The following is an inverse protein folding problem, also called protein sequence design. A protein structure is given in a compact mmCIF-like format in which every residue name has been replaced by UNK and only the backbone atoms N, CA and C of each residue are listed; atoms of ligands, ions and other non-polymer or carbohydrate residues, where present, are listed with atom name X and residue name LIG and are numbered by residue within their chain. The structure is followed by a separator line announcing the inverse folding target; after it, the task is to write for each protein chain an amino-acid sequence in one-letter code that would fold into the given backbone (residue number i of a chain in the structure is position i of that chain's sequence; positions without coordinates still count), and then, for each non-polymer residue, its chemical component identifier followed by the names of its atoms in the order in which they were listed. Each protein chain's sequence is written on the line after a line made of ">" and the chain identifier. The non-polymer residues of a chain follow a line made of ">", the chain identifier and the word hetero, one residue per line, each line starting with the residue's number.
data_IF_413680752691
#
_entry.id   IF_413680752691
#
_cell.length_a   1.000
_cell.length_b   1.000
_cell.length_c   1.000
_cell.angle_alpha   90.00
_cell.angle_beta   90.00
_cell.angle_gamma   90.00
#
_symmetry.space_group_name_H-M   'P 1'
#
loop_
_entity.id
_entity.type
_entity.pdbx_description
1 polymer ?
#
# COMPACT_ATOMS: atom_id res chain seq x y z
N UNK A 1 -0.69 -16.36 -20.63
CA UNK A 1 -0.69 -15.35 -20.09
C UNK A 1 -0.17 -16.11 -18.41
N UNK A 2 0.92 -15.90 -17.61
CA UNK A 2 1.29 -16.26 -16.32
C UNK A 2 0.20 -15.37 -15.75
N UNK A 3 -0.88 -16.43 -15.42
CA UNK A 3 -1.98 -15.66 -13.96
C UNK A 3 -1.48 -14.95 -13.32
N UNK A 4 0.09 -15.51 -12.58
CA UNK A 4 0.76 -14.92 -11.55
C UNK A 4 1.19 -13.36 -11.68
N UNK A 5 1.39 -12.71 -13.07
CA UNK A 5 1.82 -11.46 -12.97
C UNK A 5 0.77 -10.64 -12.67
N UNK A 6 -0.28 -11.39 -12.82
CA UNK A 6 -1.62 -10.22 -13.32
C UNK A 6 -2.14 -10.78 -11.25
N UNK A 7 -2.17 -11.62 -10.53
CA UNK A 7 -2.64 -11.82 -9.49
C UNK A 7 -1.60 -11.04 -8.54
N UNK A 8 -0.41 -11.27 -8.41
CA UNK A 8 0.59 -11.06 -7.42
C UNK A 8 1.07 -9.39 -7.30
N UNK A 9 0.82 -8.69 -7.53
CA UNK A 9 0.69 -7.28 -7.25
C UNK A 9 -0.57 -6.99 -6.68
N UNK A 10 -1.67 -7.27 -7.12
CA UNK A 10 -2.89 -7.28 -6.50
C UNK A 10 -2.82 -8.22 -5.30
N UNK A 11 -2.65 -9.18 -4.89
CA UNK A 11 -2.64 -10.33 -3.53
C UNK A 11 -1.67 -9.40 -2.69
N UNK A 12 -0.21 -8.94 -3.06
CA UNK A 12 1.08 -8.29 -2.23
C UNK A 12 0.05 -6.71 -1.62
N UNK A 13 -0.68 -6.44 -2.34
CA UNK A 13 -0.94 -4.65 -2.24
C UNK A 13 -2.56 -5.22 -1.07
N UNK A 14 -2.79 -5.86 -1.44
CA UNK A 14 -4.01 -6.91 -0.40
C UNK A 14 -3.43 -7.16 0.81
N UNK A 15 -2.19 -7.84 0.95
CA UNK A 15 -1.46 -8.07 2.38
C UNK A 15 -0.69 -7.40 2.68
N UNK A 16 -0.26 -5.85 2.06
CA UNK A 16 0.44 -5.13 2.69
C UNK A 16 -0.31 -4.43 3.33
N UNK A 17 -1.78 -4.11 2.73
CA UNK A 17 -3.14 -3.24 3.70
C UNK A 17 -3.36 -3.84 4.73
N UNK A 18 -3.47 -5.17 5.08
CA UNK A 18 -3.44 -5.91 5.85
C UNK A 18 -2.67 -5.50 7.02
N UNK A 19 -1.47 -5.95 6.70
CA UNK A 19 -0.03 -5.74 7.37
C UNK A 19 -0.08 -4.52 7.91
N UNK A 20 -0.30 -3.29 7.48
CA UNK A 20 -0.24 -1.92 7.42
C UNK A 20 -1.91 -1.96 9.22
N UNK A 21 -2.90 -1.99 8.60
CA UNK A 21 -4.14 -2.67 9.31
C UNK A 21 -3.63 -2.80 10.87
N UNK A 22 -2.68 -3.54 11.11
CA UNK A 22 -2.39 -4.10 12.36
C UNK A 22 -2.06 -3.33 13.23
N UNK A 23 -0.96 -2.12 13.10
CA UNK A 23 -0.70 -0.98 13.37
C UNK A 23 -1.98 -0.27 14.35
N UNK A 24 -2.99 -0.25 13.71
CA UNK A 24 -4.33 0.63 13.78
C UNK A 24 -4.70 -0.31 15.55
N UNK A 25 -4.45 -1.20 16.06
CA UNK A 25 -4.88 -1.75 17.24
C UNK A 25 -4.16 -1.54 17.92
N UNK A 26 -3.06 -0.73 18.09
CA UNK A 26 -2.68 -0.20 19.52
C UNK A 26 -3.57 0.85 19.90
N UNK A 27 -4.02 1.59 19.47
CA UNK A 27 -5.35 2.49 20.18
C UNK A 27 -6.02 1.33 20.92
N UNK A 28 -6.19 0.34 21.27
CA UNK A 28 -6.59 -0.70 22.21
C UNK A 28 -6.06 -0.81 23.67
N UNK A 29 -4.29 -0.47 23.40
CA UNK A 29 -3.56 -0.07 24.26
C UNK A 29 -3.66 1.62 24.96
N UNK A 30 -4.18 1.91 24.28
CA UNK A 30 -4.05 3.37 24.90
C UNK A 30 -4.70 4.27 26.08
N UNK A 31 -5.47 3.15 26.52
CA UNK A 31 -6.94 3.71 28.05
C UNK A 31 -7.78 3.94 27.40
N UNK A 32 -8.04 4.22 26.50
CA UNK A 32 -9.77 4.29 26.01
C UNK A 32 -10.97 3.95 26.54
N UNK A 33 -12.04 4.20 26.52
CA UNK A 33 -13.33 3.82 26.64
C UNK A 33 -13.28 2.41 25.78
N UNK A 34 -14.34 1.55 25.12
CA UNK A 34 -14.44 0.91 24.61
C UNK A 34 -15.17 1.76 23.11
N UNK A 35 -15.78 2.20 23.42
CA UNK A 35 -16.60 3.19 22.08
C UNK A 35 -15.83 4.48 21.56
N UNK A 36 -15.09 4.88 22.40
CA UNK A 36 -13.88 6.16 21.63
C UNK A 36 -12.81 4.93 21.24
N UNK A 37 -12.63 4.03 21.22
CA UNK A 37 -11.51 3.07 20.98
C UNK A 37 -11.70 2.74 19.40
N UNK A 38 -13.16 2.42 19.46
CA UNK A 38 -13.90 1.91 17.91
C UNK A 38 -13.34 2.84 17.06
N UNK A 39 -13.89 4.72 17.83
CA UNK A 39 -14.12 5.64 16.98
C UNK A 39 -12.31 6.34 16.42
N UNK A 40 -11.57 5.85 17.36
CA UNK A 40 -9.50 6.17 17.48
C UNK A 40 -9.22 4.82 16.07
N UNK A 41 -9.85 3.92 16.02
CA UNK A 41 -9.80 3.00 14.94
C UNK A 41 -9.78 3.10 13.61
N UNK A 42 -11.18 3.64 13.61
CA UNK A 42 -11.34 4.29 12.09
C UNK A 42 -10.45 5.43 12.21
N UNK A 43 -9.88 6.25 12.73
CA UNK A 43 -9.17 7.42 12.16
C UNK A 43 -7.56 6.41 12.15
N UNK A 44 -7.21 5.53 12.97
CA UNK A 44 -5.94 5.26 12.83
C UNK A 44 -5.83 4.29 11.67
N UNK A 45 -6.57 3.52 11.55
CA UNK A 45 -7.45 3.08 9.80
C UNK A 45 -6.51 3.63 8.50
N UNK A 46 -6.72 5.33 8.66
CA UNK A 46 -6.47 6.15 7.07
C UNK A 46 -5.32 6.02 6.95
N UNK A 47 -3.90 4.96 7.03
CA UNK A 47 -3.04 4.83 6.56
C UNK A 47 -3.51 3.65 5.47
N UNK A 48 -4.04 2.47 6.50
CA UNK A 48 -5.02 1.35 5.13
C UNK A 48 -6.00 1.90 4.13
N UNK A 49 -6.53 2.42 4.41
CA UNK A 49 -7.63 2.87 3.82
C UNK A 49 -7.01 3.59 2.26
N UNK A 50 -5.84 4.57 2.33
CA UNK A 50 -4.93 5.20 1.22
C UNK A 50 -4.20 3.84 0.73
N UNK A 51 -3.84 2.77 0.86
CA UNK A 51 -3.36 1.77 0.37
C UNK A 51 -4.69 0.93 -0.41
N UNK A 52 -5.85 0.96 0.10
CA UNK A 52 -6.69 -0.03 -0.25
C UNK A 52 -7.34 1.48 -1.50
N UNK A 53 -7.21 2.39 -1.27
CA UNK A 53 -7.33 3.12 -2.34
C UNK A 53 -6.86 3.22 -3.70
N UNK A 54 -5.56 3.44 -3.47
CA UNK A 54 -4.14 3.25 -4.93
C UNK A 54 -4.62 1.76 -5.11
N UNK A 55 -5.01 0.85 -4.29
CA UNK A 55 -5.46 -0.91 -4.95
C UNK A 55 -6.62 -0.74 -6.04
N UNK A 56 -7.82 -0.13 -5.59
CA UNK A 56 -8.99 0.01 -6.22
C UNK A 56 -8.80 0.50 -7.48
N UNK A 57 -8.17 1.97 -7.57
CA UNK A 57 -7.24 2.66 -9.03
C UNK A 57 -6.62 1.86 -9.69
N UNK A 58 -5.70 0.99 -9.26
CA UNK A 58 -4.83 -0.13 -9.62
C UNK A 58 -5.81 -1.21 -10.31
N UNK A 59 -6.52 -1.78 -9.99
CA UNK A 59 -7.41 -2.56 -10.44
C UNK A 59 -7.32 -2.81 -11.47
N UNK A 60 -8.46 -0.98 -12.45
CA UNK A 60 -8.47 -0.98 -13.43
C UNK A 60 -7.67 -0.67 -14.61
N UNK A 61 -6.86 0.46 -14.23
CA UNK A 61 -5.59 1.43 -14.12
C UNK A 61 -4.30 0.53 -13.76
N UNK A 62 -3.37 -0.57 -14.21
CA UNK A 62 -2.57 -0.34 -13.53
C UNK A 62 -1.17 0.71 -13.72
N UNK A 63 -0.91 1.48 -14.35
CA UNK A 63 0.04 2.53 -14.38
C UNK A 63 -0.41 3.32 -13.64
N UNK A 64 -1.79 3.95 -13.22
CA UNK A 64 -1.79 5.07 -12.41
C UNK A 64 -1.84 3.90 -10.94
N UNK A 65 -2.16 3.16 -10.86
CA UNK A 65 -1.92 1.92 -9.49
C UNK A 65 -0.30 2.13 -9.41
N UNK A 66 0.36 1.75 -9.84
CA UNK A 66 2.13 2.30 -10.16
C UNK A 66 2.69 3.61 -9.59
N UNK A 67 2.02 4.51 -10.29
CA UNK A 67 2.00 5.85 -9.71
C UNK A 67 1.65 6.11 -8.22
N UNK A 68 0.26 6.08 -7.95
CA UNK A 68 -0.21 5.38 -6.83
C UNK A 68 0.66 5.31 -5.49
N UNK A 69 1.10 4.15 -5.73
CA UNK A 69 1.94 3.36 -4.55
C UNK A 69 3.27 3.55 -4.98
N UNK A 70 4.15 4.46 -5.59
CA UNK A 70 5.13 5.35 -5.74
C UNK A 70 5.09 6.66 -5.18
N UNK A 71 4.06 7.38 -5.28
CA UNK A 71 3.60 8.39 -4.04
C UNK A 71 3.44 7.86 -2.86
N UNK A 72 2.67 7.22 -2.25
CA UNK A 72 2.71 6.65 -1.14
C UNK A 72 3.76 6.48 -0.43
N UNK A 73 4.69 5.66 -0.98
CA UNK A 73 6.02 5.23 -0.55
C UNK A 73 6.85 6.58 -0.51
N UNK A 74 7.08 7.62 -1.65
CA UNK A 74 7.20 8.55 -1.42
C UNK A 74 7.18 9.66 -0.44
N UNK A 75 5.75 9.97 0.15
CA UNK A 75 5.17 10.18 0.84
C UNK A 75 5.16 9.73 2.27
N UNK A 76 6.04 8.44 2.37
CA UNK A 76 6.38 7.74 3.23
C UNK A 76 7.52 8.17 4.13
N UNK A 77 8.39 7.92 2.91
CA UNK A 77 10.44 8.40 2.94
C UNK A 77 10.29 9.10 3.37
N UNK A 78 9.89 10.63 2.52
CA UNK A 78 9.85 12.03 2.63
C UNK A 78 9.17 12.57 4.34
N UNK A 79 7.83 11.90 3.89
CA UNK A 79 6.89 12.66 5.34
C UNK A 79 8.11 12.31 6.84
N UNK A 80 8.39 11.13 7.02
CA UNK A 80 9.02 10.82 8.33
C UNK A 80 10.60 11.28 8.55
N UNK A 81 11.37 12.19 7.10
CA UNK A 81 12.48 12.65 7.16
C UNK A 81 13.42 12.04 7.89
N UNK A 82 14.10 10.35 7.74
CA UNK A 82 15.10 10.20 8.54
C UNK A 82 15.09 10.23 9.97
N UNK A 83 13.76 10.51 10.52
CA UNK A 83 13.40 10.28 11.88
C UNK A 83 13.20 8.46 12.52
N UNK A 84 12.72 7.63 11.33
CA UNK A 84 12.90 6.03 11.47
C UNK A 84 14.11 5.12 11.40
N UNK A 85 14.20 4.21 12.18
CA UNK A 85 15.15 3.72 11.89
C UNK A 85 14.95 3.11 10.49
N UNK A 86 16.34 2.73 10.02
CA UNK A 86 16.50 2.35 8.42
C UNK A 86 15.95 1.21 7.92
N UNK A 87 15.28 0.07 8.60
CA UNK A 87 14.32 -1.02 8.80
C UNK A 87 12.98 -1.14 8.44
N UNK A 88 12.35 0.41 9.11
CA UNK A 88 10.87 0.61 9.02
C UNK A 88 10.74 1.51 7.73
N UNK A 89 11.87 1.81 7.17
CA UNK A 89 12.09 2.66 5.62
C UNK A 89 11.78 1.03 4.64
N UNK A 90 12.68 0.19 4.93
CA UNK A 90 12.57 -0.59 4.02
C UNK A 90 11.92 -1.80 4.10
N UNK A 91 10.72 -1.79 5.21
CA UNK A 91 9.92 -2.77 5.40
C UNK A 91 8.65 -2.07 4.86
N UNK A 92 8.20 -0.53 5.14
CA UNK A 92 6.98 -0.06 4.73
C UNK A 92 7.11 0.63 3.69
N UNK A 93 8.41 1.73 3.13
CA UNK A 93 8.70 2.11 1.89
C UNK A 93 9.02 1.20 1.01
N UNK A 94 9.95 -0.33 1.24
CA UNK A 94 10.31 -0.67 0.60
C UNK A 94 9.26 -1.39 -0.43
N UNK A 95 8.66 -2.20 0.53
CA UNK A 95 7.40 -2.74 0.09
C UNK A 95 6.71 -1.78 -1.11
N UNK A 96 6.35 -0.48 -0.45
CA UNK A 96 5.51 0.47 -1.32
C UNK A 96 6.07 0.52 -3.05
N UNK A 97 6.99 0.50 -3.00
CA UNK A 97 7.98 0.67 -4.48
C UNK A 97 7.94 -0.59 -4.89
N UNK A 98 8.09 -1.68 -4.32
CA UNK A 98 8.16 -2.84 -4.97
C UNK A 98 6.84 -2.94 -5.64
N UNK A 99 5.47 -3.30 -5.18
CA UNK A 99 4.04 -3.23 -5.37
C UNK A 99 4.05 -1.73 -6.41
N UNK A 100 4.88 -1.02 -6.58
CA UNK A 100 4.43 0.19 -7.45
C UNK A 100 5.38 -0.45 -8.84
N UNK A 101 6.10 -1.48 -8.23
CA UNK A 101 7.15 -1.71 -9.73
C UNK A 101 6.61 -2.87 -10.11
N UNK A 102 6.03 -3.66 -9.38
CA UNK A 102 4.85 -4.85 -10.03
C UNK A 102 3.87 -4.44 -10.67
N UNK A 103 3.28 -3.26 -10.42
CA UNK A 103 2.17 -2.63 -11.64
C UNK A 103 2.52 -2.12 -12.68
N UNK A 104 4.07 -1.39 -12.83
CA UNK A 104 4.10 -1.32 -13.87
C UNK A 104 5.21 -2.34 -15.08
N UNK A 105 5.24 -2.88 -14.30
CA UNK A 105 6.01 -4.06 -14.99
C UNK A 105 4.24 -4.88 -16.05
N UNK A 106 3.31 -4.96 -15.05
CA UNK A 106 2.28 -5.65 -15.54
C UNK A 106 1.37 -5.27 -16.37
N UNK A 107 1.60 -3.49 -16.47
CA UNK A 107 0.89 -2.83 -16.96
C UNK A 107 2.08 -2.38 -18.40
N UNK A 108 3.23 -2.54 -18.40
CA UNK A 108 3.66 -2.19 -19.39
C UNK A 108 3.72 -3.59 -20.64
N UNK A 109 3.36 -4.46 -20.00
CA UNK A 109 3.34 -5.88 -20.54
C UNK A 109 2.41 -5.81 -21.05
N UNK A 110 1.00 -5.52 -20.59
CA UNK A 110 -0.09 -5.12 -21.31
C UNK A 110 -0.28 -4.61 -22.64
N UNK A 111 0.27 -3.39 -22.42
CA UNK A 111 0.87 -2.05 -23.40
C UNK A 111 0.80 -2.98 -24.60
N UNK A 112 2.27 -3.39 -24.41
CA UNK A 112 3.05 -4.00 -25.54
C UNK A 112 2.17 -4.88 -26.49
N UNK A 113 1.28 -5.89 -25.89
CA UNK A 113 0.41 -6.77 -26.64
C UNK A 113 -0.37 -6.46 -27.26
N UNK A 114 -1.28 -5.17 -26.76
CA UNK A 114 -1.94 -4.68 -27.37
C UNK A 114 -1.43 -3.91 -28.37
N UNK A 115 -0.77 -3.72 -29.23
CA UNK A 115 0.14 -2.86 -30.24
C UNK A 115 0.34 -3.88 -30.50
N UNK A 116 0.49 -5.32 -30.82
CA UNK A 116 0.95 -6.34 -31.92
C UNK A 116 -0.41 -7.30 -32.30
#
# INVERSE_FOLDING_TARGET
>A
MNRVLLWTPRILAALFALFISLFALDVFSAGYSLAEAVVALIVHLSPTYLVVAALIIAWRWEWLGGLAFTGLGLAYVLGFDGRLPWTAYAAIGGSLFLIAALFFIDGAYRRLRASM
#
